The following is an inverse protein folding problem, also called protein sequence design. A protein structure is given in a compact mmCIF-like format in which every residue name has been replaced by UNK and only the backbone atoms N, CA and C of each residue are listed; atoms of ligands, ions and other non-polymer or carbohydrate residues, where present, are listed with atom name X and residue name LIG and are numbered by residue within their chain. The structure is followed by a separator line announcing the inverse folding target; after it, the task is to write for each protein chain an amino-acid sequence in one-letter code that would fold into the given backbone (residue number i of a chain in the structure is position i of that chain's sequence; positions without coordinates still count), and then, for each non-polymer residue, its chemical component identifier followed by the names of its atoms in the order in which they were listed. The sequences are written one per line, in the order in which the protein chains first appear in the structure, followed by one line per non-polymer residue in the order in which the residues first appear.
data_IF_438322250486
#
_entry.id   IF_438322250486
#
_cell.length_a   1.000
_cell.length_b   1.000
_cell.length_c   1.000
_cell.angle_alpha   90.00
_cell.angle_beta   90.00
_cell.angle_gamma   90.00
#
_symmetry.space_group_name_H-M   'P 1'
#
loop_
_entity.id
_entity.type
_entity.pdbx_description
1 polymer ?
#
# COMPACT_ATOMS: atom_id res chain seq x y z
N UNK A 1 -13.71 -7.22 7.82
CA UNK A 1 -13.96 -5.90 6.47
C UNK A 1 -12.62 -4.87 6.11
N UNK A 2 -12.46 -4.26 5.48
CA UNK A 2 -11.81 -2.93 5.20
C UNK A 2 -12.55 -1.67 6.08
N UNK A 3 -11.82 -0.78 6.45
CA UNK A 3 -12.25 0.37 7.01
C UNK A 3 -12.74 1.21 5.55
N UNK A 4 -11.84 1.16 4.16
CA UNK A 4 -12.44 1.75 3.24
C UNK A 4 -13.42 1.50 2.44
N UNK A 5 -13.88 0.12 2.49
CA UNK A 5 -14.85 -0.68 2.17
C UNK A 5 -15.95 -0.46 2.68
N UNK A 6 -15.73 0.25 4.25
CA UNK A 6 -16.96 0.25 4.78
C UNK A 6 -17.50 1.62 5.42
N UNK A 7 -16.09 2.78 4.81
CA UNK A 7 -16.49 3.89 4.34
C UNK A 7 -17.57 4.37 3.27
N UNK A 8 -17.25 3.27 2.18
CA UNK A 8 -18.02 3.63 1.06
C UNK A 8 -19.65 2.79 1.06
N UNK A 9 -19.37 1.60 1.93
CA UNK A 9 -20.78 1.13 2.05
C UNK A 9 -21.76 1.87 3.00
N UNK A 10 -21.14 2.87 3.78
CA UNK A 10 -21.95 3.71 5.13
C UNK A 10 -22.19 4.95 4.18
N UNK A 11 -21.74 5.22 2.72
CA UNK A 11 -21.77 6.07 2.26
C UNK A 11 -20.76 7.71 2.90
N UNK A 12 -19.94 7.61 3.69
CA UNK A 12 -18.97 8.35 4.48
C UNK A 12 -17.89 8.64 3.64
N UNK A 13 -17.39 10.40 3.21
CA UNK A 13 -16.33 11.05 2.94
C UNK A 13 -15.01 10.46 3.12
N UNK A 14 -14.50 9.21 1.90
CA UNK A 14 -13.19 8.17 2.59
C UNK A 14 -12.01 9.31 1.88
N UNK A 15 -11.19 9.47 2.97
CA UNK A 15 -9.99 9.90 2.78
C UNK A 15 -8.73 9.03 2.62
N UNK A 16 -8.18 9.07 1.89
CA UNK A 16 -6.73 8.21 1.70
C UNK A 16 -5.58 9.01 1.64
N UNK A 17 -4.49 8.51 1.87
CA UNK A 17 -2.62 9.23 1.61
C UNK A 17 -2.38 8.39 1.02
N UNK A 18 -1.01 8.69 0.45
CA UNK A 18 -0.10 7.95 -0.85
C UNK A 18 0.93 7.53 0.67
N UNK A 19 1.77 6.42 0.52
CA UNK A 19 3.09 6.16 0.94
C UNK A 19 3.78 5.97 0.11
N UNK A 20 4.84 6.57 -0.68
CA UNK A 20 5.93 5.89 -1.55
C UNK A 20 7.02 5.15 -0.97
N UNK A 21 7.33 4.13 -1.45
CA UNK A 21 8.49 3.45 -1.03
C UNK A 21 9.78 3.57 -1.27
N UNK A 22 10.85 3.58 -0.26
CA UNK A 22 11.52 4.08 -0.59
C UNK A 22 12.65 3.11 -1.45
N UNK A 23 13.58 3.72 -2.16
CA UNK A 23 14.79 3.10 -2.99
C UNK A 23 15.43 1.74 -1.95
N UNK A 24 15.40 1.66 -0.96
CA UNK A 24 16.06 0.68 -0.52
C UNK A 24 15.77 -0.24 0.95
N UNK A 25 16.21 -0.96 1.58
CA UNK A 25 15.50 -1.66 2.72
C UNK A 25 15.12 -1.04 3.96
N UNK A 26 15.87 0.18 4.42
CA UNK A 26 15.52 0.94 5.35
C UNK A 26 13.92 1.47 5.56
N UNK A 27 13.05 0.76 5.92
CA UNK A 27 11.60 1.73 5.58
C UNK A 27 11.65 2.29 7.04
N UNK A 28 12.15 2.84 8.12
CA UNK A 28 12.10 3.36 9.43
C UNK A 28 11.66 5.23 9.18
N UNK A 29 11.79 5.58 7.73
CA UNK A 29 11.09 6.95 7.67
C UNK A 29 9.74 6.63 7.50
N UNK A 30 9.27 6.20 6.72
CA UNK A 30 7.91 5.41 5.92
C UNK A 30 7.18 5.00 6.95
N UNK A 31 7.73 4.45 7.97
CA UNK A 31 7.09 4.39 9.00
C UNK A 31 6.56 5.03 10.29
N UNK A 32 7.56 6.39 10.61
CA UNK A 32 7.38 7.24 11.03
C UNK A 32 6.38 8.24 10.13
N UNK A 33 6.31 8.44 8.80
CA UNK A 33 5.35 9.05 8.07
C UNK A 33 3.56 8.56 8.31
N UNK A 34 3.97 6.81 8.44
CA UNK A 34 2.93 5.63 8.87
C UNK A 34 2.29 6.26 10.07
N UNK A 35 2.60 6.66 10.89
CA UNK A 35 2.28 6.96 12.54
C UNK A 35 1.45 8.40 12.41
N UNK A 36 2.05 8.95 11.56
CA UNK A 36 1.42 10.57 11.66
C UNK A 36 -0.31 10.20 10.85
N UNK A 37 -0.26 9.60 10.21
CA UNK A 37 -1.50 9.27 9.69
C UNK A 37 -2.39 7.97 9.89
N UNK A 38 -2.07 7.06 10.82
CA UNK A 38 -2.28 6.53 11.17
C UNK A 38 -4.06 7.16 12.28
N UNK A 39 -5.45 6.41 11.68
CA UNK A 39 -6.72 6.91 12.68
C UNK A 39 -7.04 7.85 11.92
N UNK A 40 -6.46 8.79 11.01
CA UNK A 40 -6.68 9.95 10.30
C UNK A 40 -7.11 9.85 9.26
N UNK A 41 -6.60 8.95 8.24
CA UNK A 41 -7.59 8.28 6.94
C UNK A 41 -8.04 6.18 7.02
N UNK A 42 -8.62 6.65 6.09
CA UNK A 42 -8.88 5.11 5.79
C UNK A 42 -8.49 4.54 5.39
N UNK A 43 -7.34 4.70 4.80
CA UNK A 43 -6.40 3.72 3.80
C UNK A 43 -5.40 4.71 3.40
N UNK A 44 -3.97 4.11 3.19
CA UNK A 44 -2.81 4.14 2.50
C UNK A 44 -2.40 3.78 0.85
N UNK A 45 -2.64 4.16 0.27
CA UNK A 45 -2.33 3.93 -0.85
C UNK A 45 -0.70 3.60 -1.24
N UNK A 46 0.04 2.56 -1.48
CA UNK A 46 1.54 2.27 -1.71
C UNK A 46 1.60 2.16 -3.08
N UNK A 47 2.81 2.78 -3.81
CA UNK A 47 2.60 3.49 -4.87
C UNK A 47 3.87 2.28 -5.26
N UNK A 48 3.62 1.99 -6.49
CA UNK A 48 4.48 0.95 -7.38
C UNK A 48 5.45 1.53 -8.42
N UNK A 49 6.94 1.58 -8.04
CA UNK A 49 7.76 1.88 -8.92
C UNK A 49 7.29 3.23 -9.61
N UNK A 50 7.09 4.12 -9.04
CA UNK A 50 6.62 5.35 -9.40
C UNK A 50 7.03 6.34 -10.61
N UNK A 51 6.67 6.25 -11.35
CA UNK A 51 8.07 7.21 -12.47
C UNK A 51 8.59 6.60 -13.21
N UNK A 52 8.42 5.53 -13.44
CA UNK A 52 9.31 4.26 -13.25
C UNK A 52 10.94 4.07 -12.54
N UNK A 53 11.01 4.65 -11.57
CA UNK A 53 11.84 4.42 -10.88
C UNK A 53 12.14 2.95 -9.67
N UNK A 54 13.21 2.88 -9.82
CA UNK A 54 13.00 0.99 -9.13
C UNK A 54 12.78 1.87 -7.59
N UNK A 55 11.87 1.03 -6.37
CA UNK A 55 12.04 1.05 -5.54
C UNK A 55 11.58 -0.08 -4.58
N UNK A 56 11.46 -0.36 -3.14
CA UNK A 56 11.32 -1.23 -2.31
C UNK A 56 9.44 -1.62 -3.08
N UNK A 57 9.49 -3.04 -3.42
CA UNK A 57 8.29 -3.28 -3.40
C UNK A 57 6.95 -3.04 -2.73
N UNK A 58 6.01 -2.61 -3.53
CA UNK A 58 4.41 -1.85 -2.80
C UNK A 58 4.11 -3.24 -2.06
N UNK A 59 3.96 -4.54 -2.57
CA UNK A 59 3.72 -5.52 -1.55
C UNK A 59 4.16 -5.38 -0.28
N UNK A 60 5.77 -5.46 -0.42
CA UNK A 60 6.46 -5.58 0.78
C UNK A 60 6.30 -4.63 1.76
N UNK A 61 6.06 -3.39 1.44
CA UNK A 61 5.36 -2.06 1.63
C UNK A 61 4.27 -1.93 2.32
N UNK A 62 3.54 -2.42 1.72
CA UNK A 62 1.96 -3.07 2.43
C UNK A 62 1.91 -4.09 3.36
N UNK A 63 2.63 -5.06 3.45
CA UNK A 63 2.70 -5.87 4.89
C UNK A 63 2.99 -4.68 5.76
N UNK A 64 4.05 -4.22 5.71
CA UNK A 64 5.15 -3.60 6.58
C UNK A 64 3.65 -2.18 7.43
N UNK A 65 3.33 -1.72 6.48
CA UNK A 65 1.66 -0.90 6.81
C UNK A 65 0.84 -1.76 7.76
N UNK A 66 0.42 -2.92 7.07
CA UNK A 66 -0.70 -3.11 7.55
C UNK A 66 -0.25 -3.74 9.11
N UNK A 67 0.95 -4.33 9.47
CA UNK A 67 1.68 -5.00 10.90
C UNK A 67 1.42 -3.39 11.50
N UNK A 68 1.89 -2.41 11.05
CA UNK A 68 1.57 -0.73 11.76
C UNK A 68 0.22 -0.44 12.37
N UNK A 69 -1.17 -1.44 11.53
CA UNK A 69 -1.81 -0.84 11.83
C UNK A 69 -2.94 0.38 10.59
N UNK A 70 -2.14 0.51 9.47
CA UNK A 70 -2.31 1.34 8.35
C UNK A 70 -3.16 0.44 7.06
N UNK A 71 -4.45 0.69 6.88
CA UNK A 71 -4.84 -0.16 5.64
C UNK A 71 -3.82 0.33 4.66
N UNK A 72 -3.69 -0.83 3.79
CA UNK A 72 -2.69 -0.47 2.52
C UNK A 72 -3.64 -0.93 1.66
N UNK A 73 -3.35 -0.08 0.31
CA UNK A 73 -4.17 -0.06 -0.82
C UNK A 73 -2.96 -0.81 -1.73
N UNK A 74 -2.86 -1.84 -2.04
CA UNK A 74 -1.31 -2.06 -2.83
C UNK A 74 -1.81 -1.44 -4.44
N UNK A 75 -0.69 -0.71 -5.13
CA UNK A 75 -0.48 -0.53 -6.65
C UNK A 75 -0.26 -1.43 -7.50
N UNK A 76 -0.07 -1.90 -8.16
CA UNK A 76 0.29 -3.09 -8.87
C UNK A 76 0.35 -3.08 -10.69
N UNK A 77 1.70 -2.18 -11.08
CA UNK A 77 1.84 -1.74 -12.27
C UNK A 77 1.99 -2.99 -12.98
N UNK A 78 1.42 -2.98 -14.29
CA UNK A 78 1.86 -3.84 -15.68
C UNK A 78 3.05 -3.81 -16.24
N UNK A 79 3.18 -1.96 -16.04
CA UNK A 79 4.32 -1.71 -16.48
C UNK A 79 5.65 -2.83 -16.84
N UNK A 80 5.43 -3.30 -15.19
CA UNK A 80 7.06 -3.84 -15.05
C UNK A 80 7.19 -5.33 -15.16
N UNK A 81 5.80 -5.56 -15.13
CA UNK A 81 5.47 -7.29 -15.03
C UNK A 81 5.00 -7.74 -15.99
N UNK A 82 5.25 -9.29 -16.48
CA UNK A 82 4.47 -9.80 -16.95
C UNK A 82 3.00 -10.55 -16.65
N UNK A 83 2.18 -11.31 -17.14
CA UNK A 83 0.98 -11.88 -16.78
C UNK A 83 1.33 -12.68 -15.62
N UNK A 84 2.41 -13.73 -15.78
CA UNK A 84 2.55 -14.40 -14.46
C UNK A 84 2.65 -13.75 -13.28
N UNK A 85 4.28 -12.76 -13.43
CA UNK A 85 4.30 -12.12 -12.32
C UNK A 85 3.11 -11.11 -11.51
N UNK A 86 2.33 -10.48 -12.42
CA UNK A 86 0.96 -9.69 -12.05
C UNK A 86 0.19 -10.82 -11.18
N UNK A 87 -0.33 -12.09 -11.90
CA UNK A 87 -0.82 -13.10 -11.06
C UNK A 87 -0.16 -13.69 -9.74
N UNK A 88 0.75 -14.23 -9.44
CA UNK A 88 1.73 -14.39 -8.38
C UNK A 88 1.59 -13.18 -7.39
N UNK A 89 1.73 -12.23 -8.13
CA UNK A 89 1.80 -10.80 -6.83
C UNK A 89 0.22 -10.63 -6.51
N UNK A 90 -0.56 -11.01 -7.12
CA UNK A 90 -2.26 -11.14 -6.60
C UNK A 90 -2.53 -12.17 -5.61
N UNK A 91 -1.91 -13.15 -6.05
CA UNK A 91 -2.44 -14.12 -5.01
C UNK A 91 -1.44 -14.05 -3.39
N UNK A 92 -0.03 -13.45 -3.82
CA UNK A 92 0.54 -13.23 -2.35
C UNK A 92 -0.49 -11.95 -1.71
N UNK A 93 -0.43 -11.34 -2.14
CA UNK A 93 -1.46 -10.37 -1.82
C UNK A 93 -2.28 -10.46 -0.80
N UNK A 94 -2.88 -11.87 -1.05
CA UNK A 94 -4.11 -13.08 -0.72
C UNK A 94 -3.60 -13.07 0.83
N UNK A 95 -2.42 -13.41 0.90
CA UNK A 95 -2.06 -14.14 1.96
C UNK A 95 -1.79 -13.28 3.20
N UNK A 96 -1.75 -11.46 3.24
CA UNK A 96 -1.91 -10.60 4.34
C UNK A 96 -3.32 -10.07 4.23
#
# INVERSE_FOLDING_TARGET
MSKLREAFEKGEFAITAEMAPPKGTDLSHLAECAKLVIGRVHAANVTDNQSAVMRTSSLATCKMLKDLGLEPVIQMTGRDRNRIAIESEMLSAGFF
#
